data_IF_345473945101
#
_entry.id   IF_345473945101
#
_cell.length_a   1.000
_cell.length_b   1.000
_cell.length_c   1.000
_cell.angle_alpha   90.00
_cell.angle_beta   90.00
_cell.angle_gamma   90.00
#
_symmetry.space_group_name_H-M   'P 1'
#
loop_
_entity.id
_entity.type
_entity.pdbx_description
1 polymer ?
#
# COMPACT_ATOMS: atom_id res chain seq x y z
N UNK A 1 -41.04 61.27 8.72
CA UNK A 1 -42.36 59.97 8.92
C UNK A 1 -42.27 59.28 10.17
N UNK A 2 -42.56 59.21 10.87
CA UNK A 2 -43.80 58.93 11.94
C UNK A 2 -43.90 57.43 12.32
N UNK A 3 -44.26 57.53 14.17
CA UNK A 3 -44.55 58.02 14.28
C UNK A 3 -44.35 57.54 16.39
N UNK A 4 -44.43 58.57 17.12
CA UNK A 4 -44.45 58.37 18.61
C UNK A 4 -44.89 57.09 18.98
N UNK A 5 -45.05 56.47 20.49
CA UNK A 5 -44.57 56.90 21.41
C UNK A 5 -45.52 56.27 22.59
N UNK A 6 -44.65 56.29 24.35
CA UNK A 6 -45.44 56.39 25.32
C UNK A 6 -44.64 56.76 26.31
N UNK A 7 -45.70 57.52 27.28
CA UNK A 7 -44.86 58.08 28.27
C UNK A 7 -45.10 57.14 29.79
N UNK A 8 -43.95 57.51 30.76
CA UNK A 8 -44.47 58.07 32.43
C UNK A 8 -43.45 57.32 32.74
N UNK A 9 -43.10 57.78 34.58
CA UNK A 9 -43.15 59.38 34.68
C UNK A 9 -42.30 59.58 36.22
N UNK A 10 -41.95 60.65 36.74
CA UNK A 10 -41.51 60.33 38.17
C UNK A 10 -40.00 61.39 38.18
N UNK A 11 -40.33 63.00 38.12
CA UNK A 11 -39.24 63.69 38.94
C UNK A 11 -39.58 64.28 40.49
N UNK A 12 -38.54 64.22 40.86
CA UNK A 12 -38.20 65.16 42.04
C UNK A 12 -36.55 65.05 42.35
N UNK A 13 -35.84 66.53 42.41
CA UNK A 13 -36.27 67.57 43.37
C UNK A 13 -35.55 67.42 44.51
N UNK A 14 -34.11 67.69 44.17
CA UNK A 14 -33.57 68.50 45.94
C UNK A 14 -32.04 68.58 45.66
N UNK A 15 -31.44 69.44 45.70
CA UNK A 15 -30.11 70.22 45.78
C UNK A 15 -30.74 71.39 46.78
N UNK A 16 -29.77 71.92 48.08
CA UNK A 16 -27.93 72.12 47.66
C UNK A 16 -27.39 71.38 48.87
N UNK A 17 -26.10 71.57 49.29
CA UNK A 17 -24.96 72.73 49.65
C UNK A 17 -24.22 71.77 50.40
N UNK A 18 -22.89 72.06 49.73
CA UNK A 18 -21.88 72.96 50.54
C UNK A 18 -20.62 73.39 49.30
N UNK A 19 -20.04 74.79 49.02
CA UNK A 19 -19.16 75.42 49.30
C UNK A 19 -19.14 76.56 49.02
N UNK A 20 -17.61 77.34 50.06
CA UNK A 20 -17.58 78.70 49.89
C UNK A 20 -15.64 78.58 50.35
N UNK A 21 -14.82 78.37 49.56
CA UNK A 21 -14.46 79.23 48.77
C UNK A 21 -13.08 79.82 49.75
N UNK A 22 -12.09 80.30 49.05
CA UNK A 22 -10.73 81.12 48.96
C UNK A 22 -9.23 80.23 49.49
N UNK A 23 -8.28 80.81 48.23
CA UNK A 23 -7.52 81.45 47.61
C UNK A 23 -6.40 81.40 47.26
N UNK A 24 -5.88 81.78 46.15
CA UNK A 24 -4.65 81.90 45.99
C UNK A 24 -3.82 81.43 44.55
N UNK A 25 -2.83 82.59 44.30
CA UNK A 25 -2.47 82.84 42.85
C UNK A 25 -1.31 81.76 43.10
N UNK A 26 -0.99 81.17 41.81
CA UNK A 26 0.56 81.24 41.00
C UNK A 26 1.34 80.00 41.01
N UNK A 27 1.61 79.14 40.05
CA UNK A 27 2.33 78.46 39.19
C UNK A 27 2.10 77.37 38.25
N UNK A 28 1.75 78.15 37.17
CA UNK A 28 2.76 78.25 35.97
C UNK A 28 3.21 76.71 35.86
N UNK A 29 2.78 75.80 34.93
CA UNK A 29 3.50 74.77 33.83
C UNK A 29 4.21 73.85 34.12
N UNK A 30 3.17 72.84 33.68
CA UNK A 30 3.79 71.22 33.88
C UNK A 30 2.67 70.25 33.95
N UNK A 31 1.84 70.47 32.72
CA UNK A 31 0.97 69.15 32.58
C UNK A 31 0.53 69.35 30.74
N UNK A 32 0.94 69.99 29.95
CA UNK A 32 0.62 69.13 28.69
C UNK A 32 1.61 68.57 27.94
N UNK A 33 2.66 68.54 28.53
CA UNK A 33 4.04 67.57 27.16
C UNK A 33 4.03 66.44 27.93
N UNK A 34 3.59 65.80 28.95
CA UNK A 34 3.55 64.45 29.99
C UNK A 34 2.05 63.35 28.78
N UNK A 35 1.33 64.17 28.39
CA UNK A 35 0.04 63.68 27.76
C UNK A 35 0.28 63.29 26.22
N UNK A 36 1.03 64.08 25.73
CA UNK A 36 1.17 64.12 24.28
C UNK A 36 2.31 63.37 23.70
N UNK A 37 3.88 63.04 25.15
CA UNK A 37 4.73 62.55 24.84
C UNK A 37 4.04 60.69 24.93
N UNK A 38 2.70 60.51 25.93
CA UNK A 38 2.69 59.31 26.16
C UNK A 38 1.42 58.42 24.80
N UNK A 39 1.20 59.54 24.45
CA UNK A 39 0.40 59.51 23.01
C UNK A 39 1.59 59.12 21.90
N UNK A 40 2.33 59.50 21.87
CA UNK A 40 3.69 59.84 21.15
C UNK A 40 4.17 58.41 21.42
N UNK A 41 4.31 58.23 22.29
CA UNK A 41 5.37 56.92 22.51
C UNK A 41 4.28 56.02 22.74
N UNK A 42 2.92 55.50 22.60
CA UNK A 42 2.11 54.77 22.66
C UNK A 42 1.89 54.55 20.86
N UNK A 43 1.91 55.55 20.05
CA UNK A 43 1.77 55.17 18.49
C UNK A 43 3.08 55.13 18.05
N UNK A 44 4.69 54.91 18.58
CA UNK A 44 5.31 55.01 18.29
C UNK A 44 5.59 53.42 18.40
N UNK A 45 5.04 52.50 19.88
CA UNK A 45 4.80 51.60 19.77
C UNK A 45 4.01 50.92 19.15
N UNK A 46 2.90 51.08 18.79
CA UNK A 46 1.67 50.62 17.99
C UNK A 46 2.18 50.37 16.62
N UNK A 47 3.18 51.84 16.33
CA UNK A 47 3.88 51.83 15.04
C UNK A 47 4.79 50.50 14.91
N UNK A 48 5.91 50.38 15.73
CA UNK A 48 6.80 49.54 16.10
C UNK A 48 6.29 48.34 15.88
N UNK A 49 5.16 48.08 16.67
CA UNK A 49 4.29 46.82 16.91
C UNK A 49 3.30 46.16 15.16
N UNK A 50 3.34 47.19 14.94
CA UNK A 50 2.75 47.16 13.20
C UNK A 50 3.99 46.97 12.26
N UNK A 51 5.14 47.49 12.48
CA UNK A 51 6.38 46.90 11.39
C UNK A 51 6.85 46.11 12.14
N UNK A 52 6.57 45.31 13.16
CA UNK A 52 6.85 43.76 13.45
C UNK A 52 6.16 43.04 13.09
N UNK A 53 5.04 43.12 12.67
CA UNK A 53 3.58 42.48 12.36
C UNK A 53 4.05 42.67 10.56
N UNK A 54 4.03 43.39 10.40
CA UNK A 54 4.91 43.92 8.78
C UNK A 54 6.10 42.59 8.48
N UNK A 55 6.48 42.81 9.16
CA UNK A 55 8.25 42.38 9.28
C UNK A 55 7.85 40.81 9.32
N UNK A 56 7.27 40.40 10.15
CA UNK A 56 6.95 39.00 10.64
C UNK A 56 6.02 38.44 9.73
N UNK A 57 4.72 39.18 9.28
CA UNK A 57 3.90 39.13 7.84
C UNK A 57 4.83 38.10 6.74
N UNK A 58 5.90 39.50 6.88
CA UNK A 58 6.71 38.93 5.61
C UNK A 58 7.86 38.66 5.75
N UNK A 59 8.27 38.18 6.89
CA UNK A 59 8.98 36.79 6.74
C UNK A 59 8.38 35.33 7.42
N UNK A 60 6.86 35.69 7.28
CA UNK A 60 5.66 34.66 7.54
C UNK A 60 5.12 34.40 6.44
N UNK A 61 5.02 35.59 5.01
CA UNK A 61 4.12 35.69 3.78
C UNK A 61 5.34 35.47 2.93
N UNK A 62 6.47 35.64 3.28
CA UNK A 62 7.53 35.12 2.06
C UNK A 62 8.55 34.06 1.96
N UNK A 63 7.82 32.92 2.11
CA UNK A 63 8.12 31.70 1.72
C UNK A 63 6.72 31.00 1.93
N UNK A 64 5.19 30.94 2.36
CA UNK A 64 3.90 30.42 2.00
C UNK A 64 4.25 30.03 0.54
N UNK A 65 4.70 29.76 -0.37
CA UNK A 65 5.05 29.11 -1.98
C UNK A 65 5.92 27.93 -1.35
N UNK A 66 6.55 27.17 -0.33
CA UNK A 66 7.28 26.20 0.00
C UNK A 66 6.08 25.25 -0.67
N UNK A 67 6.09 25.36 -2.12
CA UNK A 67 5.14 24.36 -2.98
C UNK A 67 4.95 23.16 -2.14
N UNK A 68 3.81 22.67 -2.41
CA UNK A 68 3.59 20.61 -2.34
C UNK A 68 4.61 19.70 -2.64
N UNK A 69 5.32 20.12 -3.57
CA UNK A 69 6.65 19.53 -4.25
C UNK A 69 7.75 19.60 -3.22
N UNK A 70 8.06 20.69 -2.38
CA UNK A 70 9.32 20.46 -1.74
C UNK A 70 8.89 18.70 -0.58
N UNK A 71 7.72 18.87 0.27
CA UNK A 71 7.21 18.03 1.55
C UNK A 71 7.27 16.56 0.01
N UNK A 72 6.55 16.79 -1.02
CA UNK A 72 6.78 15.57 -2.01
C UNK A 72 8.16 14.76 -2.21
N UNK A 73 8.93 16.05 -2.54
CA UNK A 73 10.02 15.62 -2.49
C UNK A 73 11.00 15.16 -1.42
N UNK A 74 11.10 15.32 -0.17
CA UNK A 74 11.38 15.27 1.18
C UNK A 74 10.93 13.38 1.19
N UNK A 75 9.88 13.61 0.39
CA UNK A 75 8.65 11.96 0.97
C UNK A 75 9.80 11.44 0.08
N UNK A 76 9.80 11.70 -1.41
CA UNK A 76 10.09 10.70 -2.30
C UNK A 76 11.84 10.03 -2.15
N UNK A 77 12.65 11.46 -1.75
CA UNK A 77 14.27 11.29 -1.22
C UNK A 77 13.75 10.06 0.14
N UNK A 78 12.83 10.51 0.80
CA UNK A 78 13.16 9.22 2.40
C UNK A 78 12.60 7.82 1.70
N UNK A 79 11.68 7.71 1.09
CA UNK A 79 11.21 6.37 0.07
C UNK A 79 12.21 5.96 -0.23
N UNK A 80 13.00 6.96 -1.45
CA UNK A 80 14.26 6.04 -2.58
C UNK A 80 15.51 6.25 -1.71
N UNK A 81 15.74 7.09 -0.62
CA UNK A 81 17.41 6.57 -0.02
C UNK A 81 17.07 4.83 0.58
N UNK A 82 16.55 4.70 1.37
CA UNK A 82 16.60 3.42 1.59
C UNK A 82 16.55 2.35 0.49
N UNK A 83 15.62 2.43 -0.66
CA UNK A 83 15.47 1.88 -1.76
C UNK A 83 16.79 1.59 -2.75
N UNK A 84 17.23 2.65 -2.57
CA UNK A 84 18.63 2.98 -2.91
C UNK A 84 20.12 2.32 -2.76
N UNK A 85 20.00 2.49 -1.14
CA UNK A 85 21.18 2.10 -0.18
C UNK A 85 21.68 0.87 -0.44
N UNK A 86 20.05 0.19 -0.50
CA UNK A 86 20.23 -1.56 -0.22
C UNK A 86 20.21 -2.17 -1.85
N UNK A 87 20.66 -1.60 -3.15
CA UNK A 87 20.84 -2.04 -4.17
C UNK A 87 22.06 -2.55 -3.45
N UNK A 88 22.46 -3.96 -3.46
CA UNK A 88 23.41 -5.26 -2.95
C UNK A 88 24.68 -4.30 -3.84
N UNK A 89 25.66 -4.21 -3.46
CA UNK A 89 26.86 -3.95 -4.09
C UNK A 89 27.69 -5.00 -3.91
N UNK A 90 27.49 -6.23 -4.69
CA UNK A 90 28.24 -7.33 -4.95
C UNK A 90 27.87 -8.43 -4.32
N UNK A 91 27.19 -9.61 -4.81
CA UNK A 91 28.03 -10.89 -4.07
C UNK A 91 28.69 -11.62 -5.37
N UNK A 92 29.95 -12.02 -4.76
CA UNK A 92 30.91 -13.06 -5.21
C UNK A 92 30.33 -14.41 -5.40
N UNK A 93 30.26 -15.25 -6.48
CA UNK A 93 29.81 -16.33 -6.80
C UNK A 93 30.63 -17.64 -6.70
N UNK A 94 30.75 -17.79 -5.19
CA UNK A 94 31.29 -19.01 -5.08
C UNK A 94 30.63 -19.85 -3.79
N UNK A 95 30.13 -20.79 -4.49
CA UNK A 95 29.95 -22.23 -3.65
C UNK A 95 28.68 -23.12 -4.51
N UNK A 96 29.17 -23.61 -5.36
CA UNK A 96 29.04 -25.07 -5.85
C UNK A 96 29.12 -26.71 -4.71
N UNK A 97 28.15 -26.42 -3.91
CA UNK A 97 28.14 -27.01 -2.87
C UNK A 97 27.66 -28.83 -3.77
N UNK A 98 28.68 -29.24 -3.96
CA UNK A 98 28.50 -30.59 -4.20
C UNK A 98 27.95 -31.55 -3.25
N UNK A 99 26.44 -32.60 -3.73
CA UNK A 99 25.61 -33.68 -3.04
C UNK A 99 26.59 -34.95 -2.17
N UNK A 100 26.51 -34.89 -1.33
CA UNK A 100 26.89 -35.98 -0.40
C UNK A 100 26.53 -37.41 -1.11
N UNK A 101 28.07 -37.96 -1.22
CA UNK A 101 27.86 -39.96 -1.53
C UNK A 101 27.81 -40.71 -0.13
N UNK A 102 26.56 -41.39 -0.49
CA UNK A 102 26.57 -42.37 0.52
C UNK A 102 27.46 -43.72 0.26
N UNK A 103 28.17 -43.56 1.42
CA UNK A 103 28.86 -45.28 1.65
C UNK A 103 28.47 -46.25 2.13
N UNK A 104 27.85 -47.09 1.07
CA UNK A 104 27.43 -48.59 1.51
C UNK A 104 28.77 -49.65 1.50
N UNK A 105 28.40 -50.06 3.15
CA UNK A 105 29.47 -51.43 3.55
C UNK A 105 28.48 -52.80 3.38
N UNK A 106 28.84 -53.78 2.81
CA UNK A 106 28.18 -55.08 2.92
C UNK A 106 28.26 -55.88 4.48
N UNK A 107 27.56 -56.77 4.84
CA UNK A 107 27.82 -57.87 4.88
C UNK A 107 26.29 -59.12 5.00
N UNK A 108 26.45 -60.17 4.45
CA UNK A 108 26.01 -61.73 4.51
C UNK A 108 25.22 -62.22 5.28
N UNK A 109 23.94 -62.94 4.37
CA UNK A 109 23.79 -63.77 4.28
C UNK A 109 22.85 -65.00 5.38
N UNK A 110 21.98 -65.22 4.72
CA UNK A 110 21.22 -66.74 5.02
C UNK A 110 20.90 -67.05 6.72
N UNK A 111 18.87 -67.93 6.54
CA UNK A 111 18.45 -68.40 5.82
C UNK A 111 17.08 -68.86 6.28
N UNK A 112 16.51 -69.72 5.61
CA UNK A 112 15.12 -70.25 5.87
C UNK A 112 13.88 -70.15 5.39
N UNK A 113 12.76 -70.01 4.16
CA UNK A 113 11.63 -70.31 4.08
C UNK A 113 11.09 -71.76 4.78
N UNK A 114 9.57 -71.43 4.87
CA UNK A 114 8.72 -71.71 3.80
C UNK A 114 7.20 -71.07 4.22
N UNK A 115 5.98 -71.13 3.53
CA UNK A 115 5.34 -71.90 1.98
C UNK A 115 4.38 -70.80 1.80
N UNK A 116 4.90 -70.71 0.08
CA UNK A 116 3.72 -70.18 -0.85
C UNK A 116 2.22 -70.26 -0.54
N UNK A 117 1.08 -69.31 -0.60
CA UNK A 117 0.02 -68.85 -1.27
C UNK A 117 0.03 -68.41 -2.34
N UNK A 118 -0.66 -69.55 -3.37
CA UNK A 118 -1.03 -68.92 -4.99
C UNK A 118 -2.33 -67.98 -4.74
N UNK A 119 -1.67 -66.53 -5.54
CA UNK A 119 -3.35 -65.82 -5.97
C UNK A 119 -2.54 -65.26 -7.21
N UNK A 120 -3.43 -65.48 -8.00
CA UNK A 120 -2.80 -65.30 -9.77
C UNK A 120 -2.77 -63.64 -9.92
N UNK A 121 -2.21 -63.19 -10.96
CA UNK A 121 -2.25 -61.25 -10.85
C UNK A 121 -2.81 -61.25 -12.03
N UNK A 122 -3.91 -60.58 -12.35
CA UNK A 122 -5.17 -59.83 -13.51
C UNK A 122 -5.00 -58.91 -12.64
N UNK A 123 -4.18 -58.09 -12.94
CA UNK A 123 -4.97 -56.48 -12.97
C UNK A 123 -3.53 -55.69 -13.47
N UNK A 124 -4.04 -55.16 -14.62
CA UNK A 124 -3.41 -54.20 -15.54
C UNK A 124 -2.48 -53.28 -15.03
N UNK A 125 -1.34 -53.07 -15.48
CA UNK A 125 -0.31 -52.06 -15.22
C UNK A 125 -1.23 -51.01 -16.00
N UNK A 126 -1.53 -49.94 -15.12
CA UNK A 126 -2.01 -48.61 -15.30
C UNK A 126 -0.45 -48.22 -16.04
N UNK A 127 -0.41 -47.71 -17.53
CA UNK A 127 0.37 -46.93 -17.93
C UNK A 127 0.78 -45.79 -17.30
N UNK A 128 2.24 -45.76 -16.90
CA UNK A 128 2.42 -44.25 -16.59
C UNK A 128 2.71 -43.35 -17.64
N UNK A 129 2.12 -41.84 -17.06
CA UNK A 129 2.16 -41.14 -18.70
C UNK A 129 3.45 -40.95 -18.84
N UNK A 130 4.23 -41.49 -20.30
CA UNK A 130 5.21 -41.03 -20.80
C UNK A 130 5.81 -39.60 -20.46
N UNK A 131 6.59 -39.10 -19.96
CA UNK A 131 7.32 -37.97 -20.21
C UNK A 131 7.40 -37.50 -21.93
N UNK A 132 6.39 -36.82 -22.66
CA UNK A 132 6.70 -36.25 -23.57
C UNK A 132 7.89 -35.16 -23.83
N UNK A 133 8.98 -35.41 -23.50
CA UNK A 133 10.05 -34.36 -24.22
C UNK A 133 9.43 -33.69 -24.88
N UNK A 134 9.32 -32.57 -24.93
CA UNK A 134 8.17 -31.16 -25.35
C UNK A 134 10.03 -30.89 -26.54
N UNK A 135 10.04 -31.11 -27.47
CA UNK A 135 10.68 -30.41 -28.31
C UNK A 135 11.09 -28.99 -27.85
N UNK A 136 12.41 -28.78 -27.94
CA UNK A 136 13.01 -27.52 -27.66
C UNK A 136 12.92 -26.23 -28.31
N UNK A 137 11.84 -25.72 -29.33
CA UNK A 137 11.43 -24.93 -30.59
C UNK A 137 10.46 -23.94 -30.22
N UNK A 138 9.37 -24.49 -29.11
CA UNK A 138 8.32 -23.69 -29.04
C UNK A 138 8.45 -22.31 -28.19
N UNK A 139 8.46 -21.39 -28.38
CA UNK A 139 8.19 -20.36 -27.85
C UNK A 139 7.16 -20.18 -26.99
N UNK A 140 7.52 -19.69 -25.08
CA UNK A 140 6.16 -20.06 -24.21
C UNK A 140 5.16 -19.00 -24.78
N UNK A 141 3.82 -19.59 -24.35
CA UNK A 141 2.31 -18.62 -24.31
C UNK A 141 1.70 -19.28 -23.19
N UNK A 142 1.43 -17.79 -22.53
CA UNK A 142 0.07 -18.25 -21.53
C UNK A 142 -1.26 -18.77 -21.89
N UNK A 143 -1.44 -19.23 -23.03
CA UNK A 143 -2.60 -19.90 -24.01
C UNK A 143 -3.10 -19.30 -25.16
N UNK A 144 -3.82 -19.91 -25.92
CA UNK A 144 -4.24 -19.22 -26.82
C UNK A 144 -4.42 -17.76 -26.91
N UNK A 145 -4.21 -17.19 -27.92
CA UNK A 145 -4.32 -15.56 -28.55
C UNK A 145 -5.82 -15.59 -28.83
N UNK A 146 -6.35 -14.65 -27.76
CA UNK A 146 -7.27 -13.30 -27.65
C UNK A 146 -7.64 -12.68 -28.54
N UNK A 147 -8.05 -12.09 -29.47
CA UNK A 147 -8.19 -10.87 -30.02
C UNK A 147 -9.04 -10.10 -30.14
N UNK A 148 -10.41 -10.28 -29.53
CA UNK A 148 -11.34 -9.95 -29.39
C UNK A 148 -12.05 -9.82 -27.78
N UNK A 149 -11.23 -9.81 -26.78
CA UNK A 149 -11.79 -10.17 -25.75
C UNK A 149 -12.81 -8.69 -24.96
N UNK A 150 -13.07 -7.74 -25.14
CA UNK A 150 -13.41 -6.17 -25.09
C UNK A 150 -14.59 -6.77 -25.85
N UNK A 151 -15.06 -7.52 -27.06
CA UNK A 151 -16.68 -7.57 -27.61
C UNK A 151 -17.01 -8.74 -26.57
N UNK A 152 -16.66 -9.79 -26.93
CA UNK A 152 -16.96 -11.01 -25.83
C UNK A 152 -17.40 -10.47 -24.68
N UNK A 153 -16.89 -9.72 -23.58
CA UNK A 153 -16.84 -9.24 -22.12
C UNK A 153 -18.11 -8.71 -22.48
N UNK A 154 -18.09 -7.72 -23.63
CA UNK A 154 -19.46 -6.66 -23.78
C UNK A 154 -20.34 -7.10 -23.70
N UNK A 155 -20.41 -8.53 -24.53
CA UNK A 155 -21.90 -9.61 -24.81
C UNK A 155 -22.05 -10.00 -23.38
N UNK A 156 -21.14 -10.80 -22.75
CA UNK A 156 -21.60 -11.07 -21.55
C UNK A 156 -22.24 -10.31 -20.63
N UNK A 157 -21.81 -9.44 -20.38
CA UNK A 157 -22.06 -8.54 -19.68
C UNK A 157 -23.60 -8.04 -19.79
N UNK A 158 -23.92 -7.92 -21.16
CA UNK A 158 -25.16 -7.63 -21.45
C UNK A 158 -25.98 -8.94 -21.31
N UNK A 159 -26.17 -9.52 -21.18
CA UNK A 159 -26.86 -11.07 -21.51
C UNK A 159 -26.83 -11.60 -19.71
N UNK A 160 -26.20 -10.94 -18.68
CA UNK A 160 -25.45 -10.98 -17.26
C UNK A 160 -25.79 -9.83 -16.38
N UNK A 161 -26.71 -9.06 -16.63
CA UNK A 161 -26.90 -7.81 -16.10
C UNK A 161 -26.84 -8.30 -14.14
N UNK A 162 -27.03 -9.31 -14.11
CA UNK A 162 -27.09 -9.71 -12.71
C UNK A 162 -25.54 -9.93 -11.89
N UNK A 163 -24.64 -10.00 -12.77
CA UNK A 163 -23.30 -9.42 -12.56
C UNK A 163 -22.53 -8.30 -13.20
N UNK A 164 -23.14 -7.16 -12.91
CA UNK A 164 -22.51 -5.72 -13.14
C UNK A 164 -21.12 -5.58 -12.67
N UNK A 165 -20.05 -4.97 -13.46
CA UNK A 165 -19.07 -4.50 -13.52
C UNK A 165 -18.93 -3.31 -13.09
N UNK A 166 -20.20 -2.84 -12.29
CA UNK A 166 -19.66 -1.17 -11.92
C UNK A 166 -21.54 -1.39 -10.78
N UNK A 167 -20.77 -1.83 -9.48
CA UNK A 167 -21.93 -1.84 -8.53
C UNK A 167 -21.68 -0.65 -7.67
N UNK A 168 -23.03 0.35 -7.20
CA UNK A 168 -23.49 1.03 -6.25
C UNK A 168 -22.09 2.19 -7.07
N UNK A 169 -21.92 2.59 -8.16
CA UNK A 169 -21.05 3.92 -8.71
C UNK A 169 -19.66 3.48 -8.75
N UNK A 170 -19.07 2.19 -8.36
CA UNK A 170 -17.80 1.74 -8.20
C UNK A 170 -17.66 0.34 -9.03
N UNK A 171 -16.58 0.79 -9.75
CA UNK A 171 -16.12 -0.47 -10.56
C UNK A 171 -15.67 -2.12 -9.24
N UNK A 172 -16.14 -2.83 -9.35
CA UNK A 172 -15.92 -4.49 -9.16
C UNK A 172 -14.68 -4.62 -9.20
N UNK A 173 -13.85 -4.94 -8.03
CA UNK A 173 -12.48 -5.25 -7.63
C UNK A 173 -12.71 -6.61 -7.26
N UNK A 174 -11.55 -7.52 -7.81
CA UNK A 174 -11.00 -8.78 -7.25
C UNK A 174 -9.96 -8.66 -6.54
N UNK A 175 -9.69 -8.68 -5.82
CA UNK A 175 -7.91 -8.71 -4.62
C UNK A 175 -7.59 -10.20 -5.07
N UNK A 176 -6.43 -10.28 -5.55
CA UNK A 176 -5.91 -11.44 -5.62
C UNK A 176 -4.00 -11.38 -4.96
N UNK A 177 -4.16 -12.80 -4.20
CA UNK A 177 -2.58 -12.69 -3.43
C UNK A 177 -2.66 -14.28 -3.51
N UNK A 178 -1.51 -14.85 -2.98
CA UNK A 178 -1.31 -16.29 -3.05
C UNK A 178 -0.17 -16.67 -2.25
N UNK A 179 0.54 -17.68 -2.11
CA UNK A 179 1.44 -18.34 -1.18
C UNK A 179 1.42 -19.77 -2.15
N UNK A 180 3.28 -20.55 -2.12
CA UNK A 180 3.46 -21.53 -1.91
C UNK A 180 2.17 -22.43 -1.33
N UNK A 181 1.85 -24.06 -2.00
CA UNK A 181 1.16 -24.91 -2.26
C UNK A 181 1.57 -25.68 -0.41
N UNK A 182 2.74 -25.52 -0.49
CA UNK A 182 3.86 -26.55 0.56
C UNK A 182 4.02 -25.57 1.40
N UNK A 183 4.22 -26.56 2.97
CA UNK A 183 4.15 -25.39 3.69
C UNK A 183 5.78 -24.85 3.59
N UNK A 184 5.81 -23.24 4.34
CA UNK A 184 7.05 -22.66 4.18
C UNK A 184 8.41 -23.44 4.99
N UNK A 185 9.63 -23.31 4.68
CA UNK A 185 10.53 -23.31 4.56
C UNK A 185 10.66 -23.44 6.42
N UNK A 186 10.12 -22.19 6.99
CA UNK A 186 10.26 -21.76 8.59
C UNK A 186 8.94 -22.19 8.54
N UNK A 187 8.08 -22.65 9.71
CA UNK A 187 6.78 -22.55 10.11
C UNK A 187 6.68 -21.53 10.67
N UNK A 188 7.20 -20.57 11.13
CA UNK A 188 6.98 -19.29 11.69
C UNK A 188 6.51 -18.10 10.69
N UNK A 189 6.74 -18.81 8.87
CA UNK A 189 6.32 -18.22 8.17
C UNK A 189 4.80 -18.15 7.70
N UNK A 190 4.53 -20.04 7.90
CA UNK A 190 2.69 -19.96 7.43
C UNK A 190 1.70 -19.11 8.62
N UNK A 191 2.65 -19.05 9.65
CA UNK A 191 1.66 -18.00 10.69
C UNK A 191 2.22 -16.42 10.06
N UNK A 192 2.93 -15.71 9.60
CA UNK A 192 3.03 -14.65 8.96
C UNK A 192 1.99 -14.58 7.54
N UNK A 193 1.82 -15.45 6.74
CA UNK A 193 0.30 -15.72 5.32
C UNK A 193 -0.49 -15.51 6.44
N UNK A 194 -0.40 -16.74 7.37
CA UNK A 194 -1.65 -16.48 7.94
C UNK A 194 -2.73 -14.84 8.28
N UNK A 195 -1.74 -14.55 9.07
CA UNK A 195 -1.52 -12.84 9.45
C UNK A 195 -1.94 -12.18 8.17
N UNK A 196 -1.33 -12.29 7.27
CA UNK A 196 -1.51 -11.49 6.00
C UNK A 196 -2.63 -11.89 5.35
N UNK A 197 -3.38 -13.11 5.22
CA UNK A 197 -4.56 -12.98 4.48
C UNK A 197 -6.02 -12.63 5.50
N UNK A 198 -5.49 -13.00 7.10
CA UNK A 198 -6.95 -11.88 7.85
C UNK A 198 -6.72 -10.51 7.69
N UNK A 199 -5.55 -9.90 7.53
CA UNK A 199 -5.38 -8.84 7.49
C UNK A 199 -5.79 -8.48 5.72
N UNK A 200 -5.52 -9.05 4.83
CA UNK A 200 -6.67 -8.25 3.66
C UNK A 200 -8.15 -8.93 3.73
N UNK A 201 -8.58 -9.76 4.55
CA UNK A 201 -9.78 -10.31 4.73
C UNK A 201 -10.30 -9.16 5.16
N UNK A 202 -9.86 -8.27 6.12
CA UNK A 202 -10.32 -7.54 7.35
C UNK A 202 -10.85 -6.12 6.14
N UNK A 203 -9.75 -5.94 5.08
CA UNK A 203 -9.70 -4.88 4.55
C UNK A 203 -11.08 -5.27 3.59
N UNK A 204 -10.64 -6.19 2.79
CA UNK A 204 -11.89 -6.55 1.55
C UNK A 204 -12.87 -6.43 2.32
N UNK A 205 -13.43 -7.12 3.35
CA UNK A 205 -14.47 -7.37 3.98
C UNK A 205 -15.55 -5.71 4.39
N UNK A 206 -14.67 -5.03 4.56
CA UNK A 206 -15.25 -3.40 4.87
C UNK A 206 -15.30 -2.85 3.31
N UNK A 207 -14.84 -3.21 2.68
CA UNK A 207 -14.46 -2.25 1.11
C UNK A 207 -15.66 -2.87 -0.09
N UNK A 208 -16.26 -4.34 0.77
CA UNK A 208 -16.72 -4.69 -0.50
C UNK A 208 -15.95 -5.14 -1.65
N UNK A 209 -15.02 -5.82 -1.41
CA UNK A 209 -14.08 -6.37 -2.45
C UNK A 209 -14.09 -7.96 -2.06
N UNK A 210 -13.91 -8.85 -3.43
CA UNK A 210 -13.75 -9.79 -3.16
C UNK A 210 -12.49 -10.76 -3.24
N UNK A 211 -12.15 -11.58 -2.59
CA UNK A 211 -10.89 -12.37 -2.65
C UNK A 211 -10.73 -13.38 -2.97
N UNK A 212 -9.58 -13.91 -3.77
CA UNK A 212 -9.07 -15.11 -4.20
C UNK A 212 -7.72 -15.48 -3.93
N UNK A 213 -7.13 -16.49 -3.01
CA UNK A 213 -6.19 -16.63 -2.23
C UNK A 213 -5.63 -18.00 -3.13
N UNK A 214 -4.31 -18.09 -3.96
CA UNK A 214 -3.98 -19.09 -4.89
C UNK A 214 -3.12 -20.07 -4.03
N UNK A 215 -2.88 -20.86 -4.03
CA UNK A 215 -2.16 -21.98 -3.52
C UNK A 215 -2.02 -22.93 -4.57
N UNK A 216 -2.14 -22.78 -5.95
CA UNK A 216 -1.80 -23.61 -6.97
C UNK A 216 -0.46 -22.85 -8.21
N UNK A 217 0.34 -23.92 -8.14
CA UNK A 217 0.96 -23.60 -9.77
C UNK A 217 0.05 -24.04 -10.66
N UNK A 218 -0.27 -22.87 -11.79
CA UNK A 218 -0.92 -23.48 -12.66
C UNK A 218 -0.39 -23.70 -14.38
N UNK A 219 1.03 -23.17 -14.18
CA UNK A 219 2.05 -23.84 -14.65
C UNK A 219 3.29 -23.97 -14.16
N UNK A 220 3.89 -24.80 -14.55
CA UNK A 220 5.34 -25.71 -14.27
C UNK A 220 6.46 -24.25 -14.48
N UNK A 221 6.19 -23.73 -15.75
CA UNK A 221 7.52 -23.24 -16.37
C UNK A 221 7.12 -21.63 -15.57
N UNK A 222 6.73 -20.95 -15.32
CA UNK A 222 5.82 -19.53 -14.20
C UNK A 222 6.05 -20.48 -13.17
N UNK A 223 7.22 -20.41 -12.77
CA UNK A 223 7.23 -20.77 -10.99
C UNK A 223 7.84 -19.61 -10.10
N UNK A 224 7.41 -19.40 -8.47
CA UNK A 224 8.25 -17.90 -7.73
C UNK A 224 7.15 -17.07 -8.31
N UNK A 225 8.00 -15.53 -8.48
CA UNK A 225 7.12 -14.16 -8.71
C UNK A 225 6.37 -14.71 -9.78
N UNK A 226 6.72 -15.25 -10.69
CA UNK A 226 6.17 -15.37 -12.12
C UNK A 226 4.75 -15.97 -12.32
N UNK A 227 4.17 -16.73 -11.13
CA UNK A 227 3.44 -17.43 -10.86
C UNK A 227 2.17 -16.32 -10.78
N UNK A 228 2.26 -15.31 -11.08
CA UNK A 228 1.14 -14.10 -10.79
C UNK A 228 0.38 -13.91 -12.43
N UNK A 229 1.11 -14.28 -13.37
CA UNK A 229 0.73 -14.06 -14.70
C UNK A 229 -0.43 -14.74 -15.45
N UNK A 230 0.02 -16.17 -15.56
CA UNK A 230 -0.47 -17.33 -15.74
C UNK A 230 -2.24 -16.86 -14.50
N UNK A 231 -2.46 -16.95 -13.31
CA UNK A 231 -3.15 -16.90 -12.42
C UNK A 231 -4.27 -15.91 -12.19
N UNK A 232 -3.79 -14.27 -13.05
CA UNK A 232 -4.51 -13.11 -13.37
C UNK A 232 -4.94 -13.17 -14.57
N UNK A 233 -4.24 -13.75 -15.72
CA UNK A 233 -4.80 -14.50 -17.07
C UNK A 233 -6.23 -15.31 -17.07
N UNK A 234 -6.39 -16.51 -15.92
CA UNK A 234 -7.18 -16.83 -15.88
C UNK A 234 -8.46 -16.45 -15.07
N UNK A 235 -8.36 -15.61 -14.14
CA UNK A 235 -9.60 -15.19 -13.15
C UNK A 235 -10.25 -13.92 -14.33
N UNK A 236 -9.17 -13.05 -15.64
CA UNK A 236 -9.67 -12.21 -15.99
C UNK A 236 -10.60 -13.16 -16.83
N UNK A 237 -10.30 -14.04 -17.64
CA UNK A 237 -11.01 -14.98 -18.73
C UNK A 237 -12.66 -15.63 -17.61
N UNK A 238 -12.25 -15.76 -16.51
CA UNK A 238 -13.20 -16.57 -15.59
C UNK A 238 -14.25 -15.77 -15.08
N UNK A 239 -13.89 -14.54 -14.78
CA UNK A 239 -14.82 -13.43 -14.38
C UNK A 239 -15.00 -11.81 -15.16
N UNK A 240 -15.28 -12.39 -15.98
CA UNK A 240 -16.13 -11.20 -17.11
C UNK A 240 -16.94 -10.39 -16.31
N UNK A 241 -17.06 -10.09 -15.33
CA UNK A 241 -17.89 -8.91 -14.87
C UNK A 241 -16.94 -8.27 -13.35
N UNK A 242 -15.72 -8.73 -13.26
CA UNK A 242 -14.77 -8.11 -12.98
C UNK A 242 -13.94 -7.15 -13.40
N UNK A 243 -13.95 -5.71 -13.24
CA UNK A 243 -13.40 -4.74 -14.07
C UNK A 243 -11.94 -4.64 -13.60
N UNK A 244 -11.35 -4.43 -12.24
CA UNK A 244 -9.85 -4.81 -12.21
C UNK A 244 -9.83 -5.70 -10.98
N UNK A 245 -8.70 -6.45 -11.91
CA UNK A 245 -7.69 -7.80 -10.97
C UNK A 245 -6.85 -6.72 -10.14
N UNK A 246 -6.96 -6.58 -8.97
CA UNK A 246 -5.54 -6.42 -8.01
C UNK A 246 -4.95 -6.90 -7.62
N UNK A 247 -3.71 -7.27 -7.92
CA UNK A 247 -2.91 -8.31 -7.74
C UNK A 247 -1.93 -7.38 -6.27
N UNK A 248 -1.99 -8.55 -4.88
CA UNK A 248 -1.20 -7.78 -3.84
C UNK A 248 -0.23 -9.31 -3.53
N UNK A 249 0.85 -9.31 -3.07
CA UNK A 249 2.06 -9.53 -2.77
C UNK A 249 1.19 -10.15 -1.34
N UNK A 250 2.08 -11.57 -0.51
CA UNK A 250 1.88 -12.34 0.34
C UNK A 250 2.57 -11.47 2.09
N UNK A 251 2.82 -11.22 1.53
CA UNK A 251 4.07 -9.93 2.41
C UNK A 251 4.16 -8.62 2.14
N UNK A 252 2.69 -8.08 1.57
CA UNK A 252 2.11 -6.75 1.70
C UNK A 252 1.00 -6.71 2.50
N UNK A 253 0.63 -5.35 3.58
CA UNK A 253 -0.71 -5.57 4.66
C UNK A 253 -0.76 -4.25 4.26
N UNK A 254 -1.97 -4.14 4.40
CA UNK A 254 -3.35 -2.71 4.43
C UNK A 254 -2.56 -2.15 5.55
N UNK A 255 -2.19 -1.30 5.99
CA UNK A 255 -2.20 -0.14 7.24
C UNK A 255 -2.94 0.79 7.07
N UNK A 256 -3.55 0.87 5.91
CA UNK A 256 -4.76 1.91 6.23
C UNK A 256 -5.57 1.42 5.98
N UNK A 257 -6.35 0.74 6.71
CA UNK A 257 -7.71 0.12 6.59
C UNK A 257 -9.28 1.23 6.59
N UNK A 258 -9.04 2.36 6.28
CA UNK A 258 -9.88 3.74 5.92
C UNK A 258 -10.08 3.67 4.80
N UNK A 259 -8.65 3.88 3.93
CA UNK A 259 -8.38 4.58 2.88
C UNK A 259 -8.84 3.71 1.80
N UNK A 260 -9.49 4.21 0.84
CA UNK A 260 -10.03 3.50 -0.51
C UNK A 260 -9.37 4.23 -1.71
N UNK A 261 -9.59 3.25 -2.37
CA UNK A 261 -8.66 3.86 -3.81
C UNK A 261 -8.98 4.82 -4.79
N UNK A 262 -8.59 5.63 -4.89
CA UNK A 262 -9.96 6.92 -5.88
C UNK A 262 -9.69 6.35 -7.35
N UNK A 263 -10.59 5.56 -7.58
CA UNK A 263 -10.89 4.75 -9.00
C UNK A 263 -10.92 5.34 -10.10
N UNK A 264 -11.45 6.66 -9.37
CA UNK A 264 -12.14 7.67 -10.66
C UNK A 264 -10.86 8.33 -11.69
N UNK A 265 -9.75 8.32 -11.00
CA UNK A 265 -8.28 9.08 -11.40
C UNK A 265 -7.80 8.14 -12.84
N UNK A 266 -8.41 6.51 -12.47
CA UNK A 266 -7.18 6.28 -13.64
C UNK A 266 -8.45 5.43 -14.10
N UNK A 267 -9.37 5.38 -14.77
CA UNK A 267 -10.82 5.55 -16.02
C UNK A 267 -10.02 5.26 -17.18
N UNK A 268 -8.63 6.44 -17.49
CA UNK A 268 -8.29 6.29 -18.70
C UNK A 268 -6.68 5.24 -18.78
N UNK A 269 -6.77 4.66 -17.73
CA UNK A 269 -5.90 3.33 -17.49
C UNK A 269 -5.99 2.16 -17.25
N UNK A 270 -5.52 1.10 -17.53
CA UNK A 270 -5.34 -0.17 -17.81
C UNK A 270 -4.59 -0.72 -16.84
N UNK A 271 -3.40 -0.15 -16.38
CA UNK A 271 -2.50 -0.74 -15.72
C UNK A 271 -2.20 0.25 -14.20
N UNK A 272 -2.63 -0.06 -13.28
CA UNK A 272 -2.16 1.44 -11.81
C UNK A 272 -1.10 0.79 -11.21
N UNK A 273 0.28 1.48 -11.07
CA UNK A 273 1.16 0.26 -10.39
C UNK A 273 2.13 1.57 -9.69
N UNK A 274 2.62 1.53 -8.36
CA UNK A 274 3.34 2.10 -7.52
C UNK A 274 4.56 2.37 -8.47
N UNK A 275 5.15 3.46 -8.00
CA UNK A 275 6.60 3.70 -8.86
C UNK A 275 6.91 5.52 -9.00
N UNK A 276 7.86 5.65 -9.14
CA UNK A 276 8.60 6.85 -9.23
C UNK A 276 9.16 7.50 -10.23
N UNK A 277 8.69 8.38 -11.31
CA UNK A 277 8.57 8.78 -12.70
C UNK A 277 10.14 9.02 -13.07
N UNK A 278 10.74 10.30 -11.79
CA UNK A 278 12.44 10.10 -12.35
C UNK A 278 13.06 8.60 -12.36
N UNK A 279 12.75 8.03 -11.54
CA UNK A 279 13.49 6.44 -11.43
C UNK A 279 12.97 5.55 -12.54
N UNK A 280 12.29 5.80 -13.17
CA UNK A 280 11.79 5.26 -14.47
C UNK A 280 12.36 5.74 -15.62
N UNK A 281 11.75 6.72 -16.07
CA UNK A 281 12.13 7.53 -17.04
C UNK A 281 14.04 8.08 -17.28
N UNK A 282 14.21 8.93 -15.91
CA UNK A 282 15.50 9.65 -16.19
C UNK A 282 16.44 8.90 -15.84
N UNK A 283 15.93 7.39 -14.55
CA UNK A 283 17.23 6.53 -14.13
C UNK A 283 17.71 5.52 -14.96
N UNK A 284 16.48 5.17 -15.11
CA UNK A 284 16.37 3.06 -15.97
C UNK A 284 16.37 2.47 -14.24
N UNK A 285 15.68 2.87 -13.30
CA UNK A 285 16.10 2.11 -11.76
C UNK A 285 15.39 0.93 -12.19
N UNK A 286 15.79 -0.74 -11.62
CA UNK A 286 15.00 -1.64 -11.33
C UNK A 286 13.94 -1.59 -9.99
N UNK A 287 13.93 -1.02 -9.35
CA UNK A 287 13.18 -0.20 -7.99
C UNK A 287 12.49 0.89 -8.75
N UNK A 288 12.50 1.28 -9.64
CA UNK A 288 11.63 2.31 -10.32
C UNK A 288 9.66 2.19 -10.03
N UNK A 289 9.68 0.86 -10.16
CA UNK A 289 8.37 0.35 -9.49
C UNK A 289 8.04 -0.96 -9.31
N UNK A 290 6.54 -1.02 -8.60
CA UNK A 290 7.28 -2.40 -7.34
C UNK A 290 5.61 -3.30 -8.14
N UNK A 291 5.93 -4.46 -8.59
CA UNK A 291 4.84 -4.98 -8.96
C UNK A 291 4.47 -6.14 -8.22
N UNK A 292 4.60 -6.08 -6.79
CA UNK A 292 4.11 -6.29 -5.73
C UNK A 292 2.52 -6.18 -5.16
N UNK A 293 2.48 -4.87 -5.52
CA UNK A 293 1.09 -4.36 -5.76
C UNK A 293 0.56 -3.35 -7.08
N UNK A 294 -0.54 -3.93 -7.93
CA UNK A 294 -0.90 -3.14 -8.84
C UNK A 294 -2.07 -3.84 -9.22
N UNK A 295 -3.15 -2.69 -9.67
CA UNK A 295 -4.37 -2.71 -10.74
C UNK A 295 -4.26 -2.90 -12.12
N UNK A 296 -4.86 -4.32 -12.55
CA UNK A 296 -5.16 -4.28 -13.71
C UNK A 296 -6.52 -4.57 -14.45
N UNK A 297 -6.76 -3.86 -15.65
CA UNK A 297 -7.84 -3.93 -15.81
C UNK A 297 -8.20 -5.03 -16.83
N UNK A 298 -9.79 -5.53 -16.67
CA UNK A 298 -10.06 -6.85 -17.39
C UNK A 298 -10.02 -6.30 -19.16
N UNK A 299 -9.65 -6.10 -19.55
CA UNK A 299 -9.70 -6.07 -20.71
C UNK A 299 -8.29 -6.83 -21.94
N UNK A 300 -8.99 -6.22 -23.38
CA UNK A 300 -8.07 -7.00 -24.32
C UNK A 300 -6.79 -6.28 -24.02
N UNK A 301 -6.21 -5.05 -23.72
CA UNK A 301 -5.39 -4.29 -23.75
C UNK A 301 -4.45 -5.11 -22.39
N UNK A 302 -5.21 -5.53 -21.69
CA UNK A 302 -4.20 -6.23 -20.65
C UNK A 302 -4.16 -7.74 -20.55
N UNK A 303 -4.74 -8.50 -21.76
CA UNK A 303 -4.32 -9.48 -21.95
C UNK A 303 -3.08 -9.83 -23.06
N UNK A 304 -3.25 -8.64 -23.60
CA UNK A 304 -1.53 -8.48 -24.65
C UNK A 304 -0.46 -8.47 -23.82
N UNK A 305 -0.66 -7.05 -22.69
CA UNK A 305 0.06 -7.16 -21.78
C UNK A 305 1.22 -8.28 -21.18
N UNK A 306 0.45 -9.20 -20.73
CA UNK A 306 0.95 -10.35 -20.39
C UNK A 306 1.66 -11.51 -21.62
N UNK A 307 0.93 -11.43 -21.84
CA UNK A 307 1.49 -11.95 -23.65
C UNK A 307 2.95 -11.44 -23.75
N UNK A 308 2.86 -10.33 -23.65
CA UNK A 308 4.12 -9.47 -24.06
C UNK A 308 5.38 -9.50 -22.74
N UNK A 309 4.69 -9.42 -21.02
CA UNK A 309 5.22 -9.42 -20.21
C UNK A 309 6.23 -10.56 -19.78
N UNK A 310 5.50 -12.16 -19.89
CA UNK A 310 5.73 -13.59 -19.76
C UNK A 310 6.96 -13.84 -20.50
N UNK A 311 7.68 -13.21 -21.63
CA UNK A 311 8.10 -14.48 -22.58
C UNK A 311 9.81 -14.45 -21.50
N UNK A 312 9.84 -13.05 -20.45
CA UNK A 312 11.31 -13.27 -19.34
C UNK A 312 11.14 -14.71 -18.49
N UNK A 313 9.61 -15.14 -18.36
CA UNK A 313 9.69 -15.49 -17.09
C UNK A 313 9.93 -17.32 -17.13
N UNK A 314 9.71 -18.10 -18.04
CA UNK A 314 9.93 -19.56 -17.80
C UNK A 314 11.51 -19.80 -17.30
N UNK A 315 11.13 -20.66 -16.51
CA UNK A 315 12.33 -20.90 -15.32
C UNK A 315 13.55 -21.84 -16.47
N UNK A 316 14.53 -21.88 -15.75
CA UNK A 316 15.83 -22.54 -16.59
C UNK A 316 16.44 -21.31 -17.46
N UNK A 317 17.28 -21.85 -18.62
CA UNK A 317 18.24 -20.64 -19.25
C UNK A 317 17.70 -19.79 -19.83
N UNK A 318 16.25 -19.94 -20.42
CA UNK A 318 15.43 -18.21 -20.66
C UNK A 318 15.31 -17.49 -19.97
N UNK A 319 15.11 -17.31 -18.54
CA UNK A 319 14.78 -16.93 -17.52
C UNK A 319 16.43 -16.22 -16.66
N UNK A 320 17.42 -16.98 -16.94
CA UNK A 320 19.15 -16.77 -16.86
C UNK A 320 19.86 -15.87 -17.48
N UNK A 321 18.81 -16.25 -18.80
CA UNK A 321 19.54 -15.20 -20.08
C UNK A 321 18.98 -13.61 -19.88
N UNK A 322 17.89 -13.78 -19.51
CA UNK A 322 17.12 -12.65 -19.93
C UNK A 322 17.37 -11.77 -18.30
N UNK A 323 17.58 -12.60 -17.28
CA UNK A 323 17.89 -11.52 -16.03
C UNK A 323 19.67 -10.94 -16.10
N UNK A 324 20.48 -11.82 -17.32
CA UNK A 324 21.48 -10.79 -17.78
C UNK A 324 21.05 -9.67 -18.95
N UNK A 325 20.28 -9.93 -19.62
CA UNK A 325 19.75 -9.03 -20.50
C UNK A 325 19.03 -7.77 -19.41
N UNK A 326 18.30 -8.20 -18.55
CA UNK A 326 17.69 -6.91 -17.66
C UNK A 326 18.65 -6.30 -16.45
N UNK A 327 19.80 -7.12 -16.19
CA UNK A 327 21.07 -6.34 -15.16
C UNK A 327 21.79 -5.24 -16.14
N UNK A 328 21.80 -5.79 -17.63
CA UNK A 328 22.78 -5.20 -18.10
C UNK A 328 22.27 -3.33 -18.75
N UNK A 329 21.09 -3.82 -18.57
CA UNK A 329 19.58 -2.89 -19.21
C UNK A 329 19.41 -1.94 -18.17
N UNK A 330 19.12 -2.60 -16.69
CA UNK A 330 18.39 -1.66 -15.95
C UNK A 330 19.77 -1.18 -14.77
N UNK A 331 19.52 0.10 -14.33
CA UNK A 331 20.43 0.36 -13.53
C UNK A 331 19.87 0.14 -12.14
N UNK A 332 21.56 -0.66 -11.55
CA UNK A 332 21.24 -0.38 -9.87
C UNK A 332 20.61 -2.26 -10.22
N UNK A 333 20.21 -2.99 -10.88
CA UNK A 333 19.85 -4.08 -10.63
C UNK A 333 21.29 -5.33 -10.38
N UNK A 334 20.91 -6.19 -9.48
CA UNK A 334 22.04 -6.74 -9.18
C UNK A 334 21.64 -8.35 -10.32
N UNK A 335 23.35 -8.98 -9.91
CA UNK A 335 23.08 -10.12 -11.06
C UNK A 335 22.40 -11.39 -10.57
N UNK A 336 20.90 -11.71 -11.10
CA UNK A 336 20.35 -12.67 -10.87
C UNK A 336 19.33 -13.06 -11.60
N UNK A 337 18.75 -14.34 -11.63
CA UNK A 337 17.25 -14.52 -12.87
C UNK A 337 16.57 -13.32 -13.22
N UNK A 338 15.39 -13.65 -14.07
CA UNK A 338 15.00 -12.31 -14.43
C UNK A 338 13.53 -12.27 -13.58
N UNK A 339 13.40 -11.38 -12.63
CA UNK A 339 12.03 -11.09 -12.11
C UNK A 339 11.06 -10.45 -12.85
N UNK A 340 9.31 -10.62 -12.34
CA UNK A 340 8.60 -9.67 -13.00
C UNK A 340 8.80 -8.58 -13.01
N UNK A 341 9.10 -7.65 -11.71
CA UNK A 341 9.40 -6.44 -12.19
C UNK A 341 10.07 -5.73 -13.23
N UNK A 342 11.78 -6.20 -12.74
CA UNK A 342 12.64 -5.77 -13.88
C UNK A 342 12.28 -6.11 -15.51
N UNK A 343 11.29 -7.20 -15.32
CA UNK A 343 10.76 -7.59 -16.89
C UNK A 343 10.06 -6.24 -17.48
N UNK A 344 9.03 -5.86 -16.49
CA UNK A 344 7.93 -4.88 -16.32
C UNK A 344 8.64 -3.67 -16.89
N UNK A 345 9.10 -3.07 -16.12
CA UNK A 345 10.31 -2.30 -16.53
C UNK A 345 10.55 -2.12 -17.60
N UNK A 346 11.54 -2.91 -17.54
CA UNK A 346 12.23 -3.17 -19.20
C UNK A 346 11.20 -3.16 -20.70
N UNK A 347 9.99 -3.84 -20.48
CA UNK A 347 9.07 -3.74 -21.70
C UNK A 347 8.64 -2.54 -21.60
N UNK A 348 7.72 -1.93 -20.35
CA UNK A 348 7.74 -0.33 -20.47
C UNK A 348 8.41 0.93 -20.73
N UNK A 349 10.06 0.39 -20.81
CA UNK A 349 10.97 1.22 -21.26
C UNK A 349 10.75 1.34 -22.55
N UNK A 350 11.69 -0.13 -23.23
CA UNK A 350 11.95 -0.22 -24.68
C UNK A 350 10.63 -0.49 -25.54
N UNK A 351 8.95 -0.11 -25.43
CA UNK A 351 8.23 -0.10 -25.78
C UNK A 351 7.17 0.77 -25.62
N UNK A 352 7.79 1.84 -24.83
CA UNK A 352 6.78 3.16 -24.24
C UNK A 352 5.76 3.66 -25.44
N UNK A 353 5.88 3.82 -26.34
CA UNK A 353 5.00 4.30 -27.08
C UNK A 353 3.18 3.26 -27.35
N UNK A 354 3.99 2.33 -26.98
CA UNK A 354 2.81 0.78 -26.71
C UNK A 354 2.07 0.64 -25.80
N UNK A 355 2.98 0.74 -24.99
CA UNK A 355 2.08 0.41 -23.92
C UNK A 355 1.81 1.94 -22.29
N UNK A 356 2.48 3.07 -22.20
CA UNK A 356 2.80 3.79 -21.48
C UNK A 356 1.72 4.82 -21.35
N UNK A 357 0.79 4.98 -22.49
CA UNK A 357 -0.79 5.60 -22.86
C UNK A 357 -1.45 5.45 -21.69
N UNK A 358 -1.02 3.93 -21.00
CA UNK A 358 -2.17 3.39 -20.55
C UNK A 358 -2.08 2.69 -19.24
N UNK A 359 -0.51 2.86 -18.47
CA UNK A 359 -0.08 2.80 -17.70
C UNK A 359 -0.26 4.54 -16.74
N UNK A 360 -0.30 3.93 -14.69
CA UNK A 360 -0.79 4.93 -14.31
C UNK A 360 0.62 4.89 -13.26
N UNK A 361 1.00 5.47 -13.18
CA UNK A 361 2.19 5.27 -12.26
C UNK A 361 2.02 6.10 -10.71
N UNK A 362 1.43 5.42 -9.73
CA UNK A 362 1.33 6.11 -8.34
C UNK A 362 2.28 6.03 -7.56
N UNK A 363 2.19 7.78 -6.68
CA UNK A 363 3.08 8.23 -6.06
C UNK A 363 2.78 9.33 -4.60
N UNK A 364 1.15 9.31 -4.90
CA UNK A 364 0.61 10.04 -4.30
C UNK A 364 0.11 9.57 -2.70
N UNK A 365 -0.19 8.20 -3.02
CA UNK A 365 -0.40 7.62 -1.60
C UNK A 365 0.81 6.30 -1.50
N UNK A 366 0.87 5.33 -0.50
CA UNK A 366 1.50 4.39 -0.77
C UNK A 366 0.66 3.14 -1.02
N UNK A 367 0.32 3.21 -2.32
CA UNK A 367 0.21 1.70 -3.43
C UNK A 367 1.02 0.73 -3.27
N UNK A 368 2.17 0.81 -2.89
CA UNK A 368 3.17 0.04 -2.17
C UNK A 368 4.09 1.11 -0.87
N UNK A 369 4.06 0.70 -0.03
CA UNK A 369 5.24 1.49 0.91
C UNK A 369 6.51 0.70 1.51
N UNK A 370 7.22 0.69 1.56
CA UNK A 370 8.65 0.35 1.74
C UNK A 370 8.88 0.37 3.25
N UNK A 371 8.52 -1.11 3.53
CA UNK A 371 8.32 -1.15 5.28
C UNK A 371 9.38 -0.46 6.04
N UNK A 372 10.46 -0.69 5.60
CA UNK A 372 11.93 -0.15 6.32
C UNK A 372 12.12 1.51 6.71
N UNK A 373 11.23 2.43 5.64
CA UNK A 373 11.19 3.63 5.81
C UNK A 373 9.92 4.23 6.15
N UNK A 374 8.74 3.33 7.03
CA UNK A 374 7.54 3.31 7.53
C UNK A 374 7.35 2.67 9.20
N UNK A 375 7.92 1.60 9.32
CA UNK A 375 7.40 0.31 10.24
C UNK A 375 7.97 1.16 11.60
N UNK A 376 9.04 2.21 11.56
CA UNK A 376 9.67 3.06 12.64
C UNK A 376 8.44 3.97 13.14
N UNK A 377 8.06 4.98 12.58
CA UNK A 377 6.95 5.59 12.79
C UNK A 377 5.78 5.83 12.90
N UNK A 378 5.27 4.06 13.24
CA UNK A 378 3.99 3.95 13.72
C UNK A 378 3.41 4.92 14.60
N UNK A 379 4.17 4.70 16.08
CA UNK A 379 4.08 5.33 16.97
C UNK A 379 3.57 7.11 16.55
N UNK A 380 4.83 7.74 16.36
CA UNK A 380 4.82 9.25 15.94
C UNK A 380 3.22 9.09 14.86
N UNK A 381 2.98 7.96 13.97
CA UNK A 381 1.18 8.37 13.10
C UNK A 381 0.24 8.45 13.94
N UNK A 382 0.59 7.27 14.62
CA UNK A 382 -0.70 7.58 15.88
C UNK A 382 -1.40 8.28 16.43
N UNK A 383 0.08 9.17 16.56
CA UNK A 383 0.29 10.25 18.13
C UNK A 383 -0.31 11.42 16.85
N UNK A 384 -0.06 11.63 15.93
CA UNK A 384 -0.34 13.17 14.97
C UNK A 384 -1.36 12.72 13.70
N UNK A 385 -1.52 11.62 13.77
CA UNK A 385 -2.61 11.95 12.57
C UNK A 385 -3.64 10.64 12.91
N UNK A 386 -4.27 10.17 11.63
CA UNK A 386 -5.22 9.44 11.42
C UNK A 386 -5.79 8.46 9.90
N UNK A 387 -5.90 7.57 10.14
CA UNK A 387 -6.60 6.55 8.93
C UNK A 387 -7.07 7.05 8.22
N UNK A 388 -7.22 6.78 6.46
CA UNK A 388 -7.97 7.42 5.83
C UNK A 388 -7.41 8.74 5.03
N UNK A 389 -5.87 8.37 5.15
CA UNK A 389 -4.74 9.21 4.32
C UNK A 389 -3.57 8.78 3.15
N UNK A 390 -3.47 7.40 3.40
CA UNK A 390 -2.92 6.18 2.84
C UNK A 390 -1.49 6.76 2.36
N UNK A 391 -0.54 8.03 2.67
CA UNK A 391 0.33 8.54 2.61
C UNK A 391 1.46 8.48 3.61
N UNK A 392 2.60 9.25 3.90
CA UNK A 392 3.43 9.49 4.80
C UNK A 392 2.82 9.33 5.96
N UNK A 393 1.92 9.84 6.22
CA UNK A 393 1.06 10.42 7.48
C UNK A 393 0.64 9.03 7.88
N UNK A 394 -0.20 8.26 7.48
CA UNK A 394 -0.41 7.17 7.50
C UNK A 394 -0.31 6.32 5.84
N UNK A 395 0.28 5.39 6.51
CA UNK A 395 0.50 4.34 4.58
C UNK A 395 -0.25 3.89 4.12
N UNK A 396 -0.82 3.52 3.23
CA UNK A 396 -2.17 3.02 3.02
C UNK A 396 -1.28 1.19 2.85
N UNK A 397 -0.56 0.99 2.14
CA UNK A 397 0.26 -0.42 2.21
C UNK A 397 1.39 -0.36 2.66
N UNK A 398 1.77 -0.94 3.54
CA UNK A 398 3.08 -1.66 4.06
C UNK A 398 4.20 -2.92 3.34
N UNK A 399 4.70 -3.04 2.64
CA UNK A 399 5.53 -4.31 2.18
C UNK A 399 6.26 -4.28 2.35
N UNK A 400 6.96 -5.87 2.96
CA UNK A 400 8.05 -6.23 3.30
C UNK A 400 8.99 -7.19 2.92
N UNK A 401 9.56 -6.00 0.98
CA UNK A 401 10.38 -6.81 0.10
C UNK A 401 11.52 -6.99 0.56
N UNK A 402 11.74 -8.61 0.67
CA UNK A 402 13.25 -9.11 0.94
C UNK A 402 13.25 -9.59 1.75
N UNK A 403 12.21 -9.45 2.61
CA UNK A 403 11.74 -10.23 3.71
C UNK A 403 11.29 -11.84 4.05
N UNK A 404 11.11 -11.63 2.90
CA UNK A 404 10.35 -13.47 2.42
C UNK A 404 10.24 -14.25 3.50
N UNK A 405 8.86 -14.01 4.23
CA UNK A 405 8.58 -14.86 5.57
C UNK A 405 8.28 -16.79 5.26
N UNK A 406 8.33 -16.82 3.91
CA UNK A 406 8.13 -18.37 3.65
C UNK A 406 9.04 -19.13 2.98
N UNK A 407 10.35 -17.80 2.46
CA UNK A 407 11.20 -18.27 1.96
C UNK A 407 12.50 -19.00 2.41
N UNK A 408 13.61 -19.40 1.77
CA UNK A 408 15.11 -19.82 2.66
C UNK A 408 15.95 -18.66 2.75
N UNK A 409 15.77 -17.73 1.79
CA UNK A 409 16.68 -16.89 1.38
C UNK A 409 16.17 -15.40 2.31
N UNK A 410 16.49 -14.35 2.98
CA UNK A 410 15.98 -13.31 2.98
C UNK A 410 16.72 -11.95 2.87
N UNK A 411 17.25 -11.00 2.48
CA UNK A 411 17.70 -10.20 2.51
C UNK A 411 18.54 -9.34 3.33
N UNK A 412 17.20 -9.32 4.72
CA UNK A 412 17.21 -9.11 6.14
C UNK A 412 17.31 -9.90 7.35
N UNK A 413 17.84 -9.71 8.19
CA UNK A 413 17.38 -10.07 9.55
C UNK A 413 16.22 -10.30 9.83
N UNK A 414 15.88 -11.91 9.45
CA UNK A 414 14.68 -12.64 10.02
C UNK A 414 13.87 -11.88 11.12
N UNK A 415 14.46 -11.77 12.39
CA UNK A 415 14.23 -10.96 13.47
C UNK A 415 13.36 -9.77 13.42
N UNK A 416 14.13 -9.26 13.03
CA UNK A 416 13.66 -7.76 12.50
C UNK A 416 12.18 -7.65 11.51
N UNK A 417 13.04 -8.41 10.11
CA UNK A 417 11.23 -8.85 9.72
C UNK A 417 9.92 -9.02 10.24
N UNK A 418 9.88 -10.19 10.95
CA UNK A 418 9.06 -10.57 12.05
C UNK A 418 8.52 -9.63 12.73
N UNK A 419 9.38 -9.18 13.70
CA UNK A 419 8.87 -8.00 14.73
C UNK A 419 8.24 -6.64 13.76
N UNK A 420 8.57 -6.67 12.93
CA UNK A 420 8.21 -5.38 12.01
C UNK A 420 7.15 -5.71 11.21
N UNK A 421 6.52 -6.98 10.46
CA UNK A 421 5.45 -7.52 10.39
C UNK A 421 3.95 -7.06 11.42
N UNK A 422 4.83 -8.11 12.51
CA UNK A 422 4.12 -7.83 13.80
C UNK A 422 3.69 -6.58 13.95
N UNK A 423 4.18 -5.47 14.09
CA UNK A 423 3.59 -4.14 14.16
C UNK A 423 2.92 -3.59 13.42
N UNK A 424 3.03 -4.15 12.16
CA UNK A 424 2.54 -3.55 10.68
C UNK A 424 1.00 -4.11 10.73
N UNK A 425 0.98 -5.53 11.17
CA UNK A 425 -0.42 -6.39 11.43
C UNK A 425 -0.88 -5.63 12.79
N UNK A 426 -0.59 -5.22 13.96
CA UNK A 426 -1.22 -4.70 14.98
C UNK A 426 -1.42 -3.40 14.99
N UNK A 427 -0.58 -2.66 13.85
CA UNK A 427 -0.96 -1.78 13.40
C UNK A 427 -2.64 -0.98 13.07
N UNK A 428 -2.60 -2.10 12.22
CA UNK A 428 -3.53 -2.50 11.10
C UNK A 428 -4.88 -2.78 12.16
N UNK A 429 -4.74 -3.61 12.54
CA UNK A 429 -5.74 -5.00 13.15
C UNK A 429 -6.18 -4.12 14.74
N UNK A 430 -5.67 -2.96 14.79
CA UNK A 430 -6.06 -1.81 15.88
C UNK A 430 -7.37 -0.87 15.67
N UNK A 431 -7.53 -0.40 14.19
CA UNK A 431 -8.40 -0.02 13.37
C UNK A 431 -9.43 -0.83 13.54
N UNK A 432 -9.22 -1.98 13.40
CA UNK A 432 -10.23 -3.15 13.13
C UNK A 432 -10.62 -3.15 14.31
N UNK A 433 -9.81 -3.63 15.70
CA UNK A 433 -10.53 -4.04 16.63
C UNK A 433 -11.39 -2.56 17.55
N UNK A 434 -10.92 -1.76 17.15
CA UNK A 434 -11.57 -0.13 17.54
C UNK A 434 -12.89 -0.31 17.76
N UNK A 435 -13.81 -1.12 16.53
CA UNK A 435 -15.40 -1.36 16.04
C UNK A 435 -15.33 -1.90 17.36
N UNK A 436 -14.71 -3.05 18.15
CA UNK A 436 -15.34 -4.12 18.63
C UNK A 436 -14.91 -3.24 20.40
N UNK A 437 -14.44 -2.04 20.10
CA UNK A 437 -13.97 -1.92 21.77
C UNK A 437 -12.68 -2.29 22.38
N UNK A 438 -11.72 -2.91 20.86
CA UNK A 438 -10.65 -3.00 21.77
C UNK A 438 -9.44 -2.55 20.82
N UNK A 439 -8.09 -2.52 21.43
CA UNK A 439 -6.92 -2.44 21.33
C UNK A 439 -5.66 -3.36 21.44
N UNK A 440 -4.35 -3.48 21.09
CA UNK A 440 -3.97 -3.97 21.03
C UNK A 440 -2.85 -3.59 22.20
N UNK A 441 -2.46 -4.04 23.26
CA UNK A 441 -1.82 -3.65 24.14
C UNK A 441 -0.74 -2.88 23.80
N UNK A 442 0.44 -3.12 22.59
CA UNK A 442 1.05 -2.63 21.92
C UNK A 442 1.24 -2.73 20.57
N UNK A 443 2.21 -2.36 19.90
CA UNK A 443 2.16 -2.86 18.20
C UNK A 443 3.24 -4.40 18.43
N UNK A 444 3.68 -4.77 19.41
CA UNK A 444 4.48 -6.03 19.09
C UNK A 444 3.30 -6.72 20.25
N UNK A 445 2.62 -6.59 21.04
CA UNK A 445 2.00 -7.40 21.72
C UNK A 445 1.08 -8.28 21.22
N UNK A 446 0.44 -8.97 21.16
CA UNK A 446 -1.07 -10.19 20.49
C UNK A 446 -1.59 -10.08 21.86
N UNK A 447 -1.46 -9.61 22.73
CA UNK A 447 -2.53 -9.47 23.90
C UNK A 447 -2.91 -7.56 23.54
N UNK A 448 -4.71 -8.15 23.47
CA UNK A 448 -5.39 -7.38 23.67
C UNK A 448 -5.93 -6.54 25.22
N UNK A 449 -6.42 -5.09 25.01
CA UNK A 449 -7.12 -4.46 25.85
C UNK A 449 -8.08 -3.83 25.56
N UNK A 450 -9.03 -3.57 26.34
CA UNK A 450 -10.61 -2.86 26.20
C UNK A 450 -10.20 -1.72 26.65
N UNK A 451 -10.87 -0.86 25.46
CA UNK A 451 -11.07 0.36 25.13
C UNK A 451 -11.98 1.89 25.60
N UNK A 452 -13.31 0.55 25.75
CA UNK A 452 -14.51 1.03 25.85
C UNK A 452 -15.90 -0.01 27.11
N UNK A 453 -16.04 0.54 28.27
CA UNK A 453 -16.74 0.10 29.01
C UNK A 453 -17.93 -0.59 27.95
N UNK A 454 -18.51 -1.98 28.59
CA UNK A 454 -19.84 -2.58 28.30
C UNK A 454 -20.92 -1.71 28.39
N UNK A 455 -22.17 -1.54 27.58
CA UNK A 455 -23.24 -1.38 27.56
C UNK A 455 -24.51 -2.27 27.54
N UNK A 456 -25.64 -1.85 27.96
CA UNK A 456 -26.63 -2.79 27.31
C UNK A 456 -27.71 -2.12 26.10
N UNK A 457 -26.77 -1.01 25.74
CA UNK A 457 -27.42 -0.09 24.67
C UNK A 457 -26.36 -0.21 23.61
N UNK A 458 -25.82 -1.05 22.92
CA UNK A 458 -24.57 -1.37 22.05
C UNK A 458 -25.12 -0.12 20.99
N UNK A 459 -26.57 0.15 20.72
CA UNK A 459 -26.62 0.63 19.36
C UNK A 459 -26.88 2.19 19.60
N UNK A 460 -26.86 2.56 20.48
CA UNK A 460 -26.79 4.22 20.87
C UNK A 460 -25.58 4.56 20.09
N UNK A 461 -24.08 4.04 20.17
CA UNK A 461 -23.08 4.71 19.70
C UNK A 461 -22.56 4.57 18.55
N UNK A 462 -23.47 3.28 17.82
CA UNK A 462 -22.88 2.63 16.32
C UNK A 462 -22.76 3.69 15.58
N UNK A 463 -23.38 4.36 14.78
CA UNK A 463 -23.02 5.38 14.00
C UNK A 463 -21.44 6.39 14.48
N UNK A 464 -21.36 6.12 15.72
CA UNK A 464 -20.17 7.33 16.02
C UNK A 464 -18.95 6.10 16.16
N UNK A 465 -18.73 4.98 15.59
CA UNK A 465 -17.84 4.08 16.02
C UNK A 465 -17.76 3.25 14.58
N UNK A 466 -18.89 3.38 13.72
CA UNK A 466 -19.09 2.72 12.31
C UNK A 466 -17.63 3.02 11.60
N UNK A 467 -16.85 2.59 11.32
CA UNK A 467 -15.79 2.98 10.91
C UNK A 467 -16.06 2.59 8.51
N UNK A 468 -17.41 2.16 8.74
CA UNK A 468 -17.88 1.86 7.22
C UNK A 468 -18.89 3.30 6.80
N UNK A 469 -19.25 4.21 8.22
CA UNK A 469 -20.49 5.58 8.04
C UNK A 469 -18.67 6.43 8.22
N UNK A 470 -17.95 6.80 7.02
CA UNK A 470 -17.29 7.86 7.89
C UNK A 470 -18.46 8.87 7.19
N UNK A 471 -18.81 9.99 7.55
CA UNK A 471 -19.99 10.86 7.69
C UNK A 471 -19.40 11.53 7.23
N UNK A 472 -18.95 12.98 5.99
CA UNK A 472 -18.33 13.82 5.24
C UNK A 472 -18.62 14.35 6.16
N UNK A 473 -17.60 15.15 7.08
CA UNK A 473 -17.54 16.40 7.30
C UNK A 473 -18.44 17.29 7.03
N UNK A 474 -19.50 17.98 7.84
CA UNK A 474 -20.10 18.81 7.43
C UNK A 474 -19.10 20.14 7.74
N UNK A 475 -18.03 20.66 6.85
CA UNK A 475 -17.51 21.96 7.17
C UNK A 475 -19.09 23.09 7.52
N UNK A 476 -18.66 23.60 8.64
CA UNK A 476 -19.66 24.40 8.76
C UNK A 476 -19.30 25.68 7.35
#
# INVERSE_FOLDING_TARGET
MGQDGSRSSGSGGGLPTTAVSTGGRGRALLCGWLQNTLINIKIMILCGFVTILVLLGTVSFGNFESSNDDAVNQNLIREINPILAEIPSGSDPTSLVEPPKVEIKPNLTNLDEPPEVEISPNVTKLDEPHEVEISSNVAYTLGPRITNWDSQRKVWLTQNPEFPSILNGKARILLLTGSPPGPCDKPIGDYYLLKSVKNKIDYCRLHGIEIVYNMAHLDEELSGYWTKLPMIRRLMLSHPEVEWIWWMDSDALFTDILFEIPLSRYEKHNLVIHGYPDLLFNQKSWVALNTGIFLLRNCQWSLDLLDAWAPMGPKGPIRDEAGKILTAYLKGRPAFEADDQSALIYLLLSQKDKWMEKVFVENQYYLHGFWEGLVDRYEEMIEKYHPGLGDERWPFVTHFVGCKPCGSYADYAVEKCFKSMERAFNFADDQVLKLYGFSHRGLLSPKVKRIRKETVSPLEFVDKFDIRRMHPETKP
#
